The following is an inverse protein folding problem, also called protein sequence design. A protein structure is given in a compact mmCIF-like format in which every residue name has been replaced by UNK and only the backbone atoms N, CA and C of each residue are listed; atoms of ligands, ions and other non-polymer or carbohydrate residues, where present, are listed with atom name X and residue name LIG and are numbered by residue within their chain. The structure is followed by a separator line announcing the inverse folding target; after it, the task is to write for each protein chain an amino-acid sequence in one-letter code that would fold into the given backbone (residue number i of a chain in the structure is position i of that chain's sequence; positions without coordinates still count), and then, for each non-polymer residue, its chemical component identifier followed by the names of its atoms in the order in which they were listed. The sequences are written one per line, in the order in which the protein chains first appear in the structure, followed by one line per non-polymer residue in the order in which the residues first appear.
data_IF_131269076103
#
_entry.id   IF_131269076103
#
_cell.length_a   1.000
_cell.length_b   1.000
_cell.length_c   1.000
_cell.angle_alpha   90.00
_cell.angle_beta   90.00
_cell.angle_gamma   90.00
#
_symmetry.space_group_name_H-M   'P 1'
#
loop_
_entity.id
_entity.type
_entity.pdbx_description
1 polymer ?
#
# COMPACT_ATOMS: atom_id res chain seq x y z
N UNK A 1 -11.05 -20.68 -21.83
CA UNK A 1 -11.26 -20.02 -20.73
C UNK A 1 -12.39 -18.63 -21.51
N UNK A 2 -13.07 -18.36 -21.30
CA UNK A 2 -13.93 -16.87 -21.82
C UNK A 2 -13.30 -15.57 -21.42
N UNK A 3 -13.32 -14.90 -22.69
CA UNK A 3 -12.50 -13.95 -22.35
C UNK A 3 -12.96 -12.87 -20.62
N UNK A 4 -14.15 -12.91 -20.59
CA UNK A 4 -14.20 -12.72 -19.20
C UNK A 4 -13.93 -12.97 -18.04
N UNK A 5 -13.65 -14.45 -17.86
CA UNK A 5 -13.11 -14.81 -17.06
C UNK A 5 -11.58 -14.83 -16.61
N UNK A 6 -11.45 -14.44 -17.74
CA UNK A 6 -9.66 -14.18 -17.60
C UNK A 6 -9.39 -13.01 -17.17
N UNK A 7 -10.50 -12.02 -17.63
CA UNK A 7 -10.03 -10.70 -17.30
C UNK A 7 -10.67 -10.56 -15.85
N UNK A 8 -11.25 -10.89 -15.32
CA UNK A 8 -11.72 -11.25 -13.40
C UNK A 8 -10.36 -11.58 -12.86
N UNK A 9 -9.71 -12.94 -13.22
CA UNK A 9 -8.59 -13.74 -12.92
C UNK A 9 -7.50 -12.35 -12.69
N UNK A 10 -7.23 -11.73 -13.72
CA UNK A 10 -6.28 -10.68 -14.14
C UNK A 10 -6.43 -9.85 -13.24
N UNK A 11 -8.00 -9.06 -12.89
CA UNK A 11 -7.97 -7.97 -12.34
C UNK A 11 -7.32 -8.60 -10.56
N UNK A 12 -7.78 -9.59 -10.27
CA UNK A 12 -7.63 -10.10 -8.70
C UNK A 12 -6.10 -10.61 -8.26
N UNK A 13 -5.61 -10.96 -9.30
CA UNK A 13 -3.82 -11.06 -9.05
C UNK A 13 -3.30 -10.14 -9.42
N UNK A 14 -3.64 -8.72 -9.98
CA UNK A 14 -2.88 -7.45 -10.09
C UNK A 14 -3.23 -6.70 -8.73
N UNK A 15 -4.29 -6.87 -8.20
CA UNK A 15 -5.38 -5.94 -6.86
C UNK A 15 -4.13 -7.26 -5.96
N UNK A 16 -3.87 -8.50 -6.16
CA UNK A 16 -4.37 -9.68 -4.73
C UNK A 16 -2.35 -9.33 -3.98
N UNK A 17 -1.58 -9.67 -5.70
CA UNK A 17 0.02 -9.17 -5.62
C UNK A 17 0.44 -7.81 -5.60
N UNK A 18 -0.11 -6.72 -6.54
CA UNK A 18 0.53 -5.63 -6.26
C UNK A 18 0.28 -5.16 -4.91
N UNK A 19 -0.71 -5.56 -4.04
CA UNK A 19 -1.02 -4.64 -2.41
C UNK A 19 0.07 -4.93 -1.74
N UNK A 20 0.67 -6.11 -2.22
CA UNK A 20 1.39 -7.12 -0.83
C UNK A 20 2.75 -6.09 -0.44
N UNK A 21 3.18 -4.85 -1.75
CA UNK A 21 4.45 -4.51 -1.17
C UNK A 21 4.09 -3.17 -0.35
N UNK A 22 2.78 -2.64 -0.63
CA UNK A 22 1.88 -1.26 0.24
C UNK A 22 1.94 -1.63 1.16
N UNK A 23 0.85 -2.73 1.65
CA UNK A 23 0.64 -3.23 2.45
C UNK A 23 1.93 -3.32 3.84
N UNK A 24 3.14 -4.15 3.46
CA UNK A 24 4.03 -4.58 4.26
C UNK A 24 4.81 -3.54 4.87
N UNK A 25 4.56 -2.30 3.34
CA UNK A 25 5.38 -1.04 3.73
C UNK A 25 4.99 -0.21 4.70
N UNK A 26 3.59 -0.22 4.64
CA UNK A 26 2.88 0.38 6.17
C UNK A 26 3.11 -0.16 7.14
N UNK A 27 2.67 -1.69 7.01
CA UNK A 27 3.01 -2.44 8.32
C UNK A 27 4.99 -1.80 8.66
N UNK A 28 5.39 -2.00 8.02
CA UNK A 28 7.09 -1.97 8.81
C UNK A 28 6.87 -0.53 9.26
N UNK A 29 6.65 0.58 8.68
CA UNK A 29 6.66 2.17 8.84
C UNK A 29 6.23 2.21 10.35
N UNK A 30 4.57 1.43 10.47
CA UNK A 30 4.22 2.07 11.19
C UNK A 30 4.62 1.15 12.62
N UNK A 31 5.23 -0.34 12.64
CA UNK A 31 5.93 -0.96 13.53
C UNK A 31 7.51 -0.23 13.92
N UNK A 32 7.99 0.41 12.88
CA UNK A 32 8.88 1.38 13.14
C UNK A 32 9.30 2.62 14.23
N UNK A 33 7.55 3.07 13.39
CA UNK A 33 7.70 4.82 14.48
C UNK A 33 6.99 4.14 15.40
N UNK A 34 6.66 3.24 16.14
CA UNK A 34 5.89 3.02 17.70
C UNK A 34 6.78 2.38 18.37
N UNK A 35 8.12 1.51 17.89
CA UNK A 35 9.26 1.26 18.48
C UNK A 35 9.80 1.85 18.95
N UNK A 36 10.51 3.15 17.74
CA UNK A 36 10.71 4.65 17.84
C UNK A 36 10.21 5.63 18.87
N UNK A 37 8.83 5.54 19.44
CA UNK A 37 8.31 6.16 20.10
C UNK A 37 8.20 5.67 21.68
N UNK A 38 8.12 4.16 21.60
CA UNK A 38 8.30 3.66 22.86
C UNK A 38 9.80 3.76 23.49
N UNK A 39 10.83 3.81 22.59
CA UNK A 39 12.11 4.22 23.32
C UNK A 39 12.10 5.35 23.89
N UNK A 40 12.00 6.44 22.74
CA UNK A 40 11.57 7.68 23.09
C UNK A 40 10.60 8.62 22.91
N UNK A 41 9.64 8.60 24.66
CA UNK A 41 8.40 9.20 23.96
C UNK A 41 8.06 10.92 23.64
N UNK A 42 9.21 11.39 24.39
CA UNK A 42 9.58 13.14 23.92
C UNK A 42 9.86 13.14 22.50
N UNK A 43 10.64 12.48 21.69
CA UNK A 43 10.36 12.58 19.73
C UNK A 43 9.34 12.08 19.57
N UNK A 44 8.32 11.82 19.71
CA UNK A 44 6.81 11.69 19.33
C UNK A 44 6.41 12.49 18.17
N UNK A 45 6.09 13.69 18.76
CA UNK A 45 5.80 14.40 17.10
C UNK A 45 6.59 14.34 16.05
N UNK A 46 8.48 14.59 16.33
CA UNK A 46 8.90 14.36 14.95
C UNK A 46 8.92 12.86 14.38
N UNK A 47 8.87 11.73 15.25
CA UNK A 47 8.35 10.59 14.79
C UNK A 47 7.10 9.99 13.79
N UNK A 48 5.96 10.70 14.35
CA UNK A 48 4.57 11.02 13.64
C UNK A 48 4.90 12.02 12.25
N UNK A 49 5.22 12.73 12.44
CA UNK A 49 5.26 13.52 10.75
C UNK A 49 5.85 12.59 9.83
N UNK A 50 7.16 12.27 10.19
CA UNK A 50 8.06 11.60 9.11
C UNK A 50 7.03 10.48 9.13
N UNK A 51 6.83 9.85 9.95
CA UNK A 51 6.14 8.32 9.62
C UNK A 51 4.85 8.43 8.35
N UNK A 52 4.20 9.53 9.21
CA UNK A 52 2.77 10.07 8.16
C UNK A 52 3.67 10.25 6.59
N UNK A 53 4.91 11.01 6.46
CA UNK A 53 4.96 11.33 4.95
C UNK A 53 5.76 10.22 4.26
N UNK A 54 5.95 9.45 5.50
CA UNK A 54 6.78 8.31 4.65
C UNK A 54 5.73 7.17 3.73
N UNK A 55 4.51 6.78 4.91
CA UNK A 55 3.61 6.25 4.50
C UNK A 55 2.88 6.49 3.46
N UNK A 56 2.38 7.96 3.66
CA UNK A 56 1.98 8.85 2.09
C UNK A 56 2.93 8.16 0.61
N UNK A 57 4.18 8.58 0.73
CA UNK A 57 4.78 8.12 -0.42
C UNK A 57 5.16 6.20 -0.23
N UNK A 58 4.94 5.57 0.59
CA UNK A 58 4.21 4.44 0.38
C UNK A 58 3.39 4.01 -0.10
N UNK A 59 2.30 4.50 -0.24
CA UNK A 59 0.86 4.51 -0.71
C UNK A 59 0.44 4.81 -1.60
N UNK A 60 1.81 5.76 -2.31
CA UNK A 60 1.46 6.03 -3.59
C UNK A 60 1.76 4.83 -4.62
N UNK A 61 2.29 3.59 -4.20
CA UNK A 61 2.72 2.27 -4.75
C UNK A 61 0.96 1.61 -5.05
N UNK A 62 0.57 1.47 -3.78
CA UNK A 62 -1.06 1.08 -3.98
C UNK A 62 -2.20 1.63 -4.66
N UNK A 63 -1.91 3.01 -5.00
CA UNK A 63 -2.73 3.71 -5.72
C UNK A 63 -2.56 3.58 -7.06
N UNK A 64 -1.27 3.46 -7.61
CA UNK A 64 -1.10 3.17 -8.98
C UNK A 64 -1.64 1.37 -9.10
N UNK A 65 -1.10 0.46 -8.54
CA UNK A 65 -2.21 -0.77 -8.08
C UNK A 65 -3.59 -0.73 -8.26
N UNK A 66 -4.50 0.57 -7.66
CA UNK A 66 -5.66 0.13 -7.90
C UNK A 66 -6.08 0.53 -9.18
N UNK A 67 -5.37 1.96 -9.92
CA UNK A 67 -5.61 2.29 -11.03
C UNK A 67 -5.58 1.19 -12.12
N UNK A 68 -4.76 0.59 -12.14
CA UNK A 68 -4.36 -0.81 -12.87
C UNK A 68 -5.62 -1.14 -12.36
N UNK A 69 -5.78 -1.89 -11.70
CA UNK A 69 -7.01 -2.63 -11.58
C UNK A 69 -8.40 -1.97 -11.92
N UNK A 70 -8.60 -1.15 -11.95
CA UNK A 70 -9.85 -0.04 -12.48
C UNK A 70 -10.09 0.11 -13.91
N UNK A 71 -8.64 0.68 -14.86
CA UNK A 71 -8.12 0.32 -15.94
C UNK A 71 -8.78 -0.88 -16.66
N UNK A 72 -8.21 -2.12 -15.63
CA UNK A 72 -8.62 -3.76 -16.29
C UNK A 72 -9.92 -3.82 -15.86
N UNK A 73 -10.91 -3.44 -15.11
CA UNK A 73 -12.38 -3.82 -14.93
C UNK A 73 -13.04 -2.61 -15.36
N UNK A 74 -13.19 -1.19 -15.96
CA UNK A 74 -13.80 -0.61 -16.32
C UNK A 74 -13.55 -0.01 -17.80
N UNK A 75 -12.43 0.08 -18.40
CA UNK A 75 -12.05 0.13 -19.70
C UNK A 75 -11.66 -0.50 -20.85
N UNK A 76 -10.79 -1.20 -20.47
CA UNK A 76 -10.54 -2.85 -20.92
C UNK A 76 -11.62 -3.71 -20.32
#
# INVERSE_FOLDING_TARGET
MEPETMKMLAIGLAVGLGMLGPGLALGLIGFSALQGIARNPEARGPIFTNMILVAGLAEAIGIYVLIVAIILAMIV
#
